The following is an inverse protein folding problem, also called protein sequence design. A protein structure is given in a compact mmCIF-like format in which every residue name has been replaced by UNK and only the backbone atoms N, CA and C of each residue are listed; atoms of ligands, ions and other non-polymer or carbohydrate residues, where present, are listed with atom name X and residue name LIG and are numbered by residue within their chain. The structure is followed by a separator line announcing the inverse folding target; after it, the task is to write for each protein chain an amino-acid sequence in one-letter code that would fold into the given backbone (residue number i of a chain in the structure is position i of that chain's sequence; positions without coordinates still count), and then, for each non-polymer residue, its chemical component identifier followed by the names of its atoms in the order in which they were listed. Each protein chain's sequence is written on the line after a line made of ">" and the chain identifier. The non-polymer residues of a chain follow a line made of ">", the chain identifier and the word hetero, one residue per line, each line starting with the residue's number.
data_IF_876200921772
#
_entry.id   IF_876200921772
#
_cell.length_a   1.000
_cell.length_b   1.000
_cell.length_c   1.000
_cell.angle_alpha   90.00
_cell.angle_beta   90.00
_cell.angle_gamma   90.00
#
_symmetry.space_group_name_H-M   'P 1'
#
loop_
_entity.id
_entity.type
_entity.pdbx_description
1 polymer ?
#
# COMPACT_ATOMS: atom_id res chain seq x y z
N UNK A 1 -7.03 -8.40 -18.01
CA UNK A 1 -6.57 -7.08 -17.15
C UNK A 1 -5.32 -7.50 -16.26
N UNK A 2 -4.08 -7.15 -16.30
CA UNK A 2 -2.95 -7.39 -15.75
C UNK A 2 -2.86 -7.58 -14.27
N UNK A 3 -2.65 -9.02 -13.80
CA UNK A 3 -3.47 -9.00 -12.09
C UNK A 3 -1.23 -9.63 -11.56
N UNK A 4 -1.28 -8.75 -10.00
CA UNK A 4 0.06 -8.87 -10.11
C UNK A 4 -0.03 -9.86 -8.43
N UNK A 5 1.23 -10.64 -8.64
CA UNK A 5 1.40 -12.31 -7.49
C UNK A 5 1.70 -11.00 -6.87
N UNK A 6 2.23 -10.37 -5.86
CA UNK A 6 2.47 -9.48 -4.65
C UNK A 6 2.19 -7.96 -4.91
N UNK A 7 2.24 -7.46 -4.09
CA UNK A 7 2.58 -6.02 -3.67
C UNK A 7 3.90 -5.53 -3.94
N UNK A 8 4.88 -6.40 -3.85
CA UNK A 8 5.97 -5.84 -4.27
C UNK A 8 6.55 -5.70 -5.67
N UNK A 9 5.86 -6.72 -6.32
CA UNK A 9 5.97 -6.77 -7.83
C UNK A 9 5.02 -5.60 -8.47
N UNK A 10 3.71 -4.94 -7.87
CA UNK A 10 3.29 -4.14 -8.22
C UNK A 10 4.06 -3.05 -8.07
N UNK A 11 4.75 -2.50 -6.83
CA UNK A 11 4.67 -1.35 -6.20
C UNK A 11 6.90 -1.07 -7.36
N UNK A 12 7.63 -2.32 -7.85
CA UNK A 12 8.59 -2.18 -8.42
C UNK A 12 7.99 -1.86 -9.52
N UNK A 13 7.12 -1.97 -10.36
CA UNK A 13 6.69 -1.78 -12.35
C UNK A 13 5.85 -0.22 -11.98
N UNK A 14 5.76 0.21 -10.97
CA UNK A 14 4.83 1.28 -10.85
C UNK A 14 5.07 2.29 -10.01
N UNK A 15 5.65 1.94 -8.55
CA UNK A 15 6.10 3.00 -7.96
C UNK A 15 7.45 2.84 -7.11
N UNK A 16 8.52 2.67 -7.84
CA UNK A 16 9.86 2.21 -7.26
C UNK A 16 10.21 2.91 -6.13
N UNK A 17 9.72 4.59 -6.11
CA UNK A 17 10.22 5.07 -4.82
C UNK A 17 9.50 4.44 -3.58
N UNK A 18 8.15 3.82 -3.35
CA UNK A 18 8.05 3.09 -2.30
C UNK A 18 8.58 1.95 -2.26
N UNK A 19 9.38 0.99 -3.21
CA UNK A 19 9.98 -0.39 -2.67
C UNK A 19 11.20 -0.15 -1.57
N UNK A 20 11.46 1.12 -1.64
CA UNK A 20 12.70 1.21 -0.74
C UNK A 20 12.19 1.13 0.65
N UNK A 21 10.79 1.17 0.77
CA UNK A 21 10.29 1.38 2.21
C UNK A 21 10.03 -0.11 2.92
N UNK A 22 9.74 -1.01 1.73
CA UNK A 22 9.14 -2.03 2.29
C UNK A 22 9.64 -3.03 3.14
N UNK A 23 11.25 -2.41 3.28
CA UNK A 23 12.47 -4.09 4.00
C UNK A 23 12.65 -2.67 5.75
N UNK A 24 11.43 -1.95 5.65
CA UNK A 24 11.74 -1.24 6.80
C UNK A 24 11.25 -1.94 8.11
N UNK A 25 11.87 -1.95 9.20
CA UNK A 25 11.50 -2.79 10.60
C UNK A 25 10.22 -2.10 11.24
N UNK A 26 9.45 -1.07 11.24
CA UNK A 26 8.25 -0.51 11.26
C UNK A 26 6.63 -1.61 10.93
N UNK A 27 6.26 -1.91 12.26
CA UNK A 27 4.97 -2.64 11.84
C UNK A 27 4.43 -2.25 10.56
N UNK A 28 4.16 -1.28 9.93
CA UNK A 28 3.31 -0.82 8.57
C UNK A 28 4.03 -1.36 7.58
N UNK A 29 5.60 -1.19 7.20
CA UNK A 29 5.96 -1.61 5.56
C UNK A 29 5.85 -3.43 5.68
N UNK A 30 6.16 -4.17 6.38
CA UNK A 30 6.27 -5.33 6.34
C UNK A 30 4.60 -5.70 6.34
N UNK A 31 3.67 -5.05 6.62
CA UNK A 31 2.18 -5.54 6.55
C UNK A 31 1.45 -5.10 5.57
N UNK A 32 2.38 -4.12 4.75
CA UNK A 32 2.40 -3.59 3.24
C UNK A 32 2.80 -4.65 2.08
N UNK A 33 4.07 -4.93 2.16
CA UNK A 33 4.64 -6.08 2.15
C UNK A 33 4.57 -7.36 1.65
N UNK A 34 3.47 -7.92 2.76
CA UNK A 34 2.77 -8.84 3.08
C UNK A 34 1.68 -9.01 2.27
N UNK A 35 1.16 -7.80 1.88
CA UNK A 35 -0.24 -7.53 1.50
C UNK A 35 -1.12 -8.22 2.81
N UNK A 36 -1.12 -7.83 4.22
CA UNK A 36 -1.57 -8.19 5.24
C UNK A 36 -2.70 -7.42 6.32
N UNK A 37 -2.23 -6.12 5.51
CA UNK A 37 -2.75 -4.76 5.99
C UNK A 37 -3.74 -5.04 5.77
N UNK A 38 -5.09 -4.42 6.13
CA UNK A 38 -6.83 -4.27 5.94
C UNK A 38 -7.15 -2.83 4.95
N UNK A 39 -8.44 -2.96 4.06
CA UNK A 39 -8.60 -2.03 3.64
C UNK A 39 -9.12 -0.70 4.38
N UNK A 40 -9.54 -1.13 5.99
CA UNK A 40 -10.10 -0.22 6.72
C UNK A 40 -8.66 0.28 7.44
N UNK A 41 -7.96 -0.12 7.64
CA UNK A 41 -6.49 0.35 7.75
C UNK A 41 -5.89 1.22 7.02
N UNK A 42 -5.67 0.61 5.59
CA UNK A 42 -5.04 1.74 4.40
C UNK A 42 -6.10 2.81 4.48
N UNK A 43 -7.57 2.96 4.64
CA UNK A 43 -8.75 3.64 4.27
C UNK A 43 -7.82 4.76 5.47
N UNK A 44 -8.33 4.58 6.99
CA UNK A 44 -8.01 4.95 8.22
C UNK A 44 -6.49 6.22 7.95
N UNK A 45 -5.45 5.70 7.22
CA UNK A 45 -4.07 6.16 7.23
C UNK A 45 -4.36 7.10 6.25
N UNK A 46 -4.72 6.98 5.25
CA UNK A 46 -5.33 8.08 3.65
C UNK A 46 -6.21 9.72 4.74
N UNK A 47 -7.16 8.89 5.30
CA UNK A 47 -7.63 9.67 5.99
C UNK A 47 -7.22 10.69 7.22
N UNK A 48 -6.48 9.82 8.09
CA UNK A 48 -5.62 10.34 9.35
C UNK A 48 -4.79 11.24 8.22
N UNK A 49 -3.68 10.96 7.21
CA UNK A 49 -3.07 11.67 6.97
C UNK A 49 -3.66 13.25 6.14
N UNK A 50 -4.30 12.99 5.29
CA UNK A 50 -5.26 14.20 4.26
C UNK A 50 -5.64 15.58 5.50
N UNK A 51 -6.17 14.49 6.57
CA UNK A 51 -6.84 15.60 7.19
C UNK A 51 -5.62 16.74 7.83
N UNK A 52 -4.20 16.55 8.00
CA UNK A 52 -3.16 16.80 8.38
C UNK A 52 -1.96 17.95 7.46
N UNK A 53 -2.44 17.42 6.00
CA UNK A 53 -2.02 18.19 4.99
C UNK A 53 -0.66 17.41 4.43
N UNK A 54 -0.55 15.64 5.05
CA UNK A 54 0.68 15.33 4.75
C UNK A 54 0.63 14.46 3.39
N UNK A 55 0.51 14.60 2.55
CA UNK A 55 0.37 14.38 1.06
C UNK A 55 0.92 13.47 0.46
N UNK A 56 2.43 14.02 0.90
CA UNK A 56 3.44 13.57 0.56
C UNK A 56 4.33 12.58 1.26
N UNK A 57 3.31 12.03 2.16
CA UNK A 57 4.31 10.90 3.17
C UNK A 57 4.26 9.62 2.56
N UNK A 58 5.31 9.02 2.15
CA UNK A 58 4.84 7.19 1.81
C UNK A 58 4.14 6.67 2.89
N UNK A 59 3.56 6.74 3.29
CA UNK A 59 2.51 6.18 4.43
C UNK A 59 1.16 6.41 3.84
N UNK A 60 0.77 7.72 3.50
CA UNK A 60 -0.49 8.01 2.39
C UNK A 60 0.23 7.56 1.13
N UNK A 61 0.80 7.58 0.56
CA UNK A 61 0.69 7.50 -0.60
C UNK A 61 0.84 5.47 -0.81
N UNK A 62 1.51 4.41 -0.12
CA UNK A 62 1.35 3.50 -0.35
C UNK A 62 0.04 2.71 0.22
N UNK A 63 -1.00 3.19 1.64
CA UNK A 63 -2.25 2.94 1.69
C UNK A 63 -3.28 3.19 0.31
N UNK A 64 -3.08 4.71 0.05
CA UNK A 64 -3.47 4.82 -1.27
C UNK A 64 -3.90 4.29 -3.09
N UNK A 65 -2.43 3.90 -2.60
CA UNK A 65 -1.97 3.07 -3.77
C UNK A 65 -2.50 1.62 -3.68
N UNK A 66 -2.31 0.59 -2.49
CA UNK A 66 -2.07 -0.35 -2.25
C UNK A 66 -4.18 -0.61 -2.07
N UNK A 67 -4.39 0.45 -1.47
CA UNK A 67 -5.68 0.16 -1.55
C UNK A 67 -7.19 0.24 -2.89
N UNK A 68 -6.43 1.69 -3.51
CA UNK A 68 -6.85 1.44 -5.17
C UNK A 68 -6.58 0.30 -6.01
N UNK A 69 -5.64 -0.43 -5.97
CA UNK A 69 -4.75 -1.82 -6.80
C UNK A 69 -5.87 -2.35 -6.25
N UNK A 70 -5.94 -2.97 -5.04
CA UNK A 70 -6.92 -3.77 -4.66
C UNK A 70 -8.46 -3.68 -4.89
N UNK A 71 -9.07 -2.60 -4.94
CA UNK A 71 -10.51 -1.98 -5.76
C UNK A 71 -10.68 -2.54 -6.90
N UNK A 72 -9.28 -2.19 -7.93
CA UNK A 72 -9.13 -2.77 -9.02
C UNK A 72 -8.91 -3.39 -9.82
N UNK A 73 -8.88 -4.88 -8.43
CA UNK A 73 -8.43 -5.83 -8.61
C UNK A 73 -6.99 -6.55 -8.90
N UNK A 74 -6.14 -5.42 -9.10
CA UNK A 74 -4.73 -5.53 -9.39
C UNK A 74 -3.59 -6.36 -8.83
N UNK A 75 -4.59 -6.53 -7.50
CA UNK A 75 -4.05 -7.00 -5.69
C UNK A 75 -5.31 -7.68 -5.28
N UNK A 76 -4.33 -9.19 -4.51
CA UNK A 76 -6.35 -9.50 -3.91
C UNK A 76 -6.18 -8.67 -2.34
N UNK A 77 -7.02 -9.10 -2.44
CA UNK A 77 -7.81 -8.22 -0.76
C UNK A 77 -7.06 -8.97 0.07
N UNK A 78 -6.84 -8.20 1.54
CA UNK A 78 -5.94 -8.86 2.72
C UNK A 78 -6.08 -10.59 3.15
N UNK A 79 -4.99 -11.52 3.02
CA UNK A 79 -5.33 -12.21 4.12
C UNK A 79 -5.83 -13.40 3.29
N UNK A 80 -5.89 -13.55 1.77
CA UNK A 80 -6.62 -14.64 0.72
C UNK A 80 -5.02 -15.29 0.62
#
# INVERSE_FOLDING_TARGET
>A
MVTFSSVESYFTAKFLHLVAHLDNGGAFWPTVKDNTITDKSLASNVIALLSLGEVRSNVFEASAVLLSARVLGLIPPAGK
#
